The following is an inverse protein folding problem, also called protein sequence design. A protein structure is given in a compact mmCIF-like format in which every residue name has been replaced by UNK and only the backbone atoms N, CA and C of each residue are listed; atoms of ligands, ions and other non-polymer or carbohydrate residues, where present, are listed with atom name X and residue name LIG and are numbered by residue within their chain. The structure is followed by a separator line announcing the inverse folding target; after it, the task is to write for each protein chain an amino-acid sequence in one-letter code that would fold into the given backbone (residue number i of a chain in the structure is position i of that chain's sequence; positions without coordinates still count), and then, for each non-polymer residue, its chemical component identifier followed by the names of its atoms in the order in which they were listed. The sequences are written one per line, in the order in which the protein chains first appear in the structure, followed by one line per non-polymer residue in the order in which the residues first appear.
data_IF_270942548310
#
_entry.id   IF_270942548310
#
_cell.length_a   1.000
_cell.length_b   1.000
_cell.length_c   1.000
_cell.angle_alpha   90.00
_cell.angle_beta   90.00
_cell.angle_gamma   90.00
#
_symmetry.space_group_name_H-M   'P 1'
#
loop_
_entity.id
_entity.type
_entity.pdbx_description
1 polymer ?
#
# COMPACT_ATOMS: atom_id res chain seq x y z
N UNK A 1 16.94 -20.54 -6.05
CA UNK A 1 17.08 -19.66 -4.82
C UNK A 1 15.51 -18.89 -5.15
N UNK A 2 14.82 -19.03 -4.08
CA UNK A 2 13.72 -18.15 -4.25
C UNK A 2 14.05 -16.66 -3.98
N UNK A 3 13.78 -15.70 -4.44
CA UNK A 3 13.23 -14.30 -4.03
C UNK A 3 12.77 -13.86 -3.16
N UNK A 4 12.43 -13.47 -2.12
CA UNK A 4 11.77 -13.14 -1.75
C UNK A 4 11.25 -11.87 -1.92
N UNK A 5 9.78 -11.25 -1.66
CA UNK A 5 8.98 -10.39 -2.70
C UNK A 5 9.16 -9.28 -1.38
N UNK A 6 9.78 -8.51 -1.59
CA UNK A 6 10.28 -6.75 -0.53
C UNK A 6 9.95 -5.72 -1.19
N UNK A 7 8.28 -5.91 -0.67
CA UNK A 7 7.56 -4.03 -0.66
C UNK A 7 8.16 -3.05 0.38
N UNK A 8 8.51 -1.70 -0.46
CA UNK A 8 8.87 -0.89 0.70
C UNK A 8 7.79 0.14 0.52
N UNK A 9 6.96 0.25 1.71
CA UNK A 9 5.74 0.95 1.82
C UNK A 9 6.58 1.87 3.06
N UNK A 10 6.32 3.31 2.19
CA UNK A 10 6.87 4.27 2.48
C UNK A 10 6.16 5.44 3.51
N UNK A 11 5.90 6.29 4.23
CA UNK A 11 5.30 7.55 4.97
C UNK A 11 6.47 8.77 5.13
N UNK A 12 7.24 8.86 3.74
CA UNK A 12 7.74 10.19 3.87
C UNK A 12 7.24 11.61 3.02
N UNK A 13 7.37 12.39 2.83
CA UNK A 13 7.13 13.95 2.22
C UNK A 13 7.65 13.51 0.26
N UNK A 14 8.87 13.19 0.44
CA UNK A 14 9.08 13.19 -0.66
C UNK A 14 9.68 11.87 -0.87
N UNK A 15 8.31 10.81 -2.07
CA UNK A 15 8.67 9.38 -2.01
C UNK A 15 10.32 9.69 -3.49
N UNK A 16 10.19 10.42 -4.25
CA UNK A 16 11.01 10.26 -5.56
C UNK A 16 12.69 10.28 -4.86
N UNK A 17 13.14 10.87 -4.00
CA UNK A 17 14.31 10.71 -3.17
C UNK A 17 14.76 9.26 -3.01
N UNK A 18 13.73 8.48 -2.55
CA UNK A 18 14.00 6.70 -2.16
C UNK A 18 13.93 6.14 -3.33
N UNK A 19 13.50 6.39 -4.36
CA UNK A 19 13.38 5.27 -5.75
C UNK A 19 14.15 4.49 -6.02
N UNK A 20 15.45 5.41 -6.28
CA UNK A 20 17.03 4.67 -6.66
C UNK A 20 17.42 3.86 -5.70
N UNK A 21 17.57 4.58 -3.84
CA UNK A 21 18.33 3.57 -3.21
C UNK A 21 17.54 2.70 -2.82
N UNK A 22 15.99 2.40 -3.12
CA UNK A 22 15.49 1.22 -2.68
C UNK A 22 15.58 0.06 -3.97
N UNK A 23 15.46 0.33 -4.86
CA UNK A 23 16.23 -0.20 -6.11
C UNK A 23 17.32 -1.01 -6.01
N UNK A 24 18.71 -0.23 -5.61
CA UNK A 24 19.54 -0.29 -5.29
C UNK A 24 19.74 -1.59 -4.29
N UNK A 25 18.46 -1.72 -3.34
CA UNK A 25 18.65 -2.57 -2.23
C UNK A 25 18.34 -3.57 -2.75
N UNK A 26 17.13 -3.83 -3.75
CA UNK A 26 16.63 -5.06 -4.42
C UNK A 26 15.23 -4.85 -4.13
N UNK A 27 15.03 -3.94 -3.83
CA UNK A 27 13.28 -3.43 -3.28
C UNK A 27 12.13 -4.72 -4.20
N UNK A 28 11.59 -5.09 -4.52
CA UNK A 28 10.30 -5.44 -5.59
C UNK A 28 9.14 -4.55 -5.60
N UNK A 29 8.80 -4.26 -4.50
CA UNK A 29 7.34 -3.04 -4.36
C UNK A 29 7.82 -1.72 -4.27
N UNK A 30 7.30 -0.68 -4.59
CA UNK A 30 7.70 0.54 -3.98
C UNK A 30 5.95 1.17 -4.02
N UNK A 31 5.84 1.40 -2.20
CA UNK A 31 4.57 2.04 -2.05
C UNK A 31 4.38 3.38 -1.74
N UNK A 32 3.78 4.30 -2.42
CA UNK A 32 4.29 5.75 -2.00
C UNK A 32 2.77 6.41 -1.18
N UNK A 33 2.67 7.26 -0.15
CA UNK A 33 1.07 7.72 0.16
C UNK A 33 0.61 9.09 -1.11
N UNK A 34 0.03 8.54 -1.23
CA UNK A 34 -1.26 9.62 -2.31
C UNK A 34 -1.00 11.14 -1.68
N UNK A 35 -1.40 11.30 -0.01
CA UNK A 35 -1.13 12.26 0.07
C UNK A 35 -0.46 13.71 -0.09
N UNK A 36 0.97 12.49 -0.64
CA UNK A 36 1.95 13.71 -0.83
C UNK A 36 2.39 13.23 -2.47
N UNK A 37 1.98 12.88 -3.16
CA UNK A 37 2.19 12.60 -4.58
C UNK A 37 1.03 12.81 -5.83
N UNK A 38 0.18 13.70 -5.21
CA UNK A 38 -0.70 14.03 -6.00
C UNK A 38 -0.13 14.76 -7.38
N UNK A 39 0.72 15.60 -7.21
CA UNK A 39 1.16 16.52 -8.32
C UNK A 39 2.42 16.06 -9.46
N UNK A 40 2.82 14.85 -8.89
CA UNK A 40 3.72 14.36 -9.82
C UNK A 40 3.85 12.64 -9.74
N UNK A 41 2.53 12.15 -9.29
CA UNK A 41 2.39 10.56 -9.12
C UNK A 41 2.99 10.04 -10.44
N UNK A 42 2.36 10.52 -11.46
CA UNK A 42 3.25 9.72 -12.87
C UNK A 42 4.18 9.57 -13.01
N UNK A 43 4.96 10.79 -13.09
CA UNK A 43 6.65 10.57 -12.81
C UNK A 43 7.26 10.04 -11.86
N UNK A 44 6.63 9.57 -10.89
CA UNK A 44 7.14 8.72 -9.57
C UNK A 44 6.46 7.32 -10.12
N UNK A 45 5.57 7.01 -10.29
CA UNK A 45 5.77 5.52 -11.23
C UNK A 45 6.06 5.40 -12.07
N UNK A 46 6.74 6.00 -13.29
CA UNK A 46 7.16 6.43 -14.20
C UNK A 46 8.56 5.60 -13.62
N UNK A 47 8.91 6.58 -12.86
CA UNK A 47 10.46 6.31 -12.02
C UNK A 47 10.54 4.89 -11.71
N UNK A 48 9.62 4.96 -10.68
CA UNK A 48 9.47 3.53 -9.84
C UNK A 48 9.33 2.04 -10.88
N UNK A 49 8.68 2.03 -12.30
CA UNK A 49 8.74 1.14 -12.94
C UNK A 49 10.11 0.91 -13.95
N UNK A 50 10.67 2.15 -14.02
CA UNK A 50 11.78 1.56 -15.22
C UNK A 50 12.63 1.77 -13.99
N UNK A 51 13.01 1.34 -12.76
CA UNK A 51 13.66 0.82 -12.31
C UNK A 51 13.42 -0.82 -11.88
N UNK A 52 13.03 -1.30 -12.54
CA UNK A 52 12.26 -2.53 -12.28
C UNK A 52 11.61 -3.21 -10.95
N UNK A 53 10.55 -2.16 -10.38
CA UNK A 53 9.95 -2.26 -9.19
C UNK A 53 8.50 -2.04 -9.52
N UNK A 54 7.54 -2.33 -8.64
CA UNK A 54 6.39 -2.63 -8.63
C UNK A 54 5.58 -1.41 -8.01
N UNK A 55 5.08 0.00 -8.45
CA UNK A 55 4.32 0.82 -7.87
C UNK A 55 3.18 0.69 -7.18
N UNK A 56 2.75 0.57 -6.03
CA UNK A 56 2.02 0.32 -5.31
C UNK A 56 1.63 2.19 -4.49
N UNK A 57 0.10 2.15 -4.19
CA UNK A 57 -0.46 3.52 -3.32
C UNK A 57 -0.98 3.36 -1.88
N UNK A 58 -0.30 3.90 -1.13
CA UNK A 58 -0.89 4.04 -0.26
C UNK A 58 -2.52 4.76 0.30
N UNK A 59 -3.37 4.90 1.41
CA UNK A 59 -4.03 6.05 1.43
C UNK A 59 -4.36 6.11 3.25
N UNK A 60 -4.53 6.88 3.70
CA UNK A 60 -4.15 7.12 5.03
C UNK A 60 -5.89 7.10 5.34
N UNK A 61 -5.87 6.75 6.95
CA UNK A 61 -7.46 6.79 6.84
C UNK A 61 -8.48 8.16 6.55
N UNK A 62 -7.90 9.32 7.21
CA UNK A 62 -8.19 10.57 6.58
C UNK A 62 -8.94 10.70 5.42
N UNK A 63 -7.98 9.90 4.45
CA UNK A 63 -8.08 10.04 3.16
C UNK A 63 -9.57 9.24 2.23
N UNK A 64 -10.43 9.85 1.59
CA UNK A 64 -10.93 9.10 0.39
C UNK A 64 -10.60 8.50 -0.57
N UNK A 65 -11.29 7.08 -1.05
CA UNK A 65 -10.73 6.15 -1.46
C UNK A 65 -10.80 6.82 -2.54
N UNK A 66 -11.95 7.66 -3.43
CA UNK A 66 -11.77 8.09 -4.62
C UNK A 66 -11.02 8.93 -4.81
N UNK A 67 -10.04 9.60 -4.15
CA UNK A 67 -8.60 10.34 -4.44
C UNK A 67 -7.65 9.60 -5.70
N UNK A 68 -7.56 7.99 -5.26
CA UNK A 68 -6.92 6.72 -5.57
C UNK A 68 -7.41 6.48 -7.68
N UNK A 69 -8.97 6.47 -7.70
CA UNK A 69 -9.20 6.33 -8.43
C UNK A 69 -8.80 6.24 -10.14
N UNK A 70 -7.94 7.37 -10.06
CA UNK A 70 -7.51 8.10 -11.31
C UNK A 70 -6.45 7.34 -11.69
N UNK A 71 -5.73 6.56 -10.27
CA UNK A 71 -4.25 5.84 -10.35
C UNK A 71 -4.14 4.55 -10.88
N UNK A 72 -5.42 4.01 -10.47
CA UNK A 72 -5.37 2.73 -11.55
C UNK A 72 -6.60 2.62 -12.50
N UNK A 73 -7.42 3.46 -12.76
CA UNK A 73 -8.50 3.08 -13.51
C UNK A 73 -8.23 3.89 -14.81
N UNK A 74 -7.47 5.15 -14.91
CA UNK A 74 -7.30 5.89 -15.91
C UNK A 74 -6.24 6.35 -16.53
N UNK A 75 -4.85 5.63 -15.68
CA UNK A 75 -3.71 5.52 -16.28
C UNK A 75 -3.17 4.47 -17.13
N UNK A 76 -2.54 5.15 -18.06
CA UNK A 76 -1.76 4.46 -19.00
C UNK A 76 -0.55 3.57 -18.32
N UNK A 77 -0.32 3.75 -17.33
CA UNK A 77 0.73 2.79 -16.04
C UNK A 77 0.04 3.12 -14.81
N UNK A 78 -0.58 2.21 -14.68
CA UNK A 78 -1.46 2.11 -13.46
C UNK A 78 -0.50 1.60 -12.27
N UNK A 79 -0.82 2.17 -11.24
CA UNK A 79 -0.24 1.25 -9.77
C UNK A 79 -0.71 -0.18 -9.79
N UNK A 80 -0.32 -1.07 -9.48
CA UNK A 80 -0.17 -2.37 -9.20
C UNK A 80 -0.82 -2.70 -8.01
N UNK A 81 -0.85 -1.78 -7.25
CA UNK A 81 -1.27 -1.86 -5.57
C UNK A 81 -1.72 -0.82 -5.11
N UNK A 82 -2.90 -0.66 -4.39
CA UNK A 82 -3.56 -0.26 -3.67
C UNK A 82 -3.34 -0.63 -2.01
N UNK A 83 -3.17 0.25 -1.36
CA UNK A 83 -3.09 -0.03 0.41
C UNK A 83 -3.60 0.79 0.96
N UNK A 84 -4.99 0.53 1.69
CA UNK A 84 -5.50 0.90 2.65
C UNK A 84 -5.04 0.70 4.12
N UNK A 85 -4.85 2.10 5.22
CA UNK A 85 -4.11 2.33 6.13
C UNK A 85 -5.45 2.17 7.21
N UNK A 86 -5.16 0.91 8.06
CA UNK A 86 -6.19 1.30 9.06
C UNK A 86 -6.02 2.09 10.29
N UNK A 87 -4.91 2.65 10.44
CA UNK A 87 -4.59 3.46 11.50
C UNK A 87 -3.81 4.56 10.87
N UNK A 88 -3.46 5.97 11.47
CA UNK A 88 -3.11 6.72 11.23
C UNK A 88 -0.97 6.36 11.31
N UNK A 89 -0.67 7.44 10.80
CA UNK A 89 0.62 7.23 10.39
C UNK A 89 1.65 8.18 11.64
N UNK A 90 2.01 6.79 12.48
CA UNK A 90 2.74 7.76 13.77
C UNK A 90 3.12 5.87 14.53
N UNK A 91 3.52 6.15 15.39
CA UNK A 91 4.52 4.91 16.75
C UNK A 91 3.55 3.59 16.15
N UNK A 92 4.06 2.14 16.44
CA UNK A 92 3.78 0.85 16.20
C UNK A 92 2.22 0.72 17.33
N UNK A 93 1.63 -0.22 17.44
CA UNK A 93 0.42 -0.90 18.54
C UNK A 93 -0.46 0.24 18.87
N UNK A 94 -0.82 0.77 17.65
CA UNK A 94 -1.94 1.82 17.26
C UNK A 94 -3.17 0.83 17.69
N UNK A 95 -5.02 1.36 18.03
CA UNK A 95 -5.75 0.79 17.95
C UNK A 95 -6.43 0.82 16.60
N UNK A 96 -6.67 -0.50 16.19
CA UNK A 96 -7.51 -1.06 14.39
C UNK A 96 -8.49 0.15 14.61
N UNK A 97 -8.84 0.69 13.29
CA UNK A 97 -10.29 1.46 13.60
C UNK A 97 -11.06 0.80 12.41
N UNK A 98 -11.73 0.16 13.02
CA UNK A 98 -12.87 -0.38 12.49
C UNK A 98 -13.42 0.55 11.01
N UNK A 99 -13.90 1.60 11.30
CA UNK A 99 -14.65 2.65 10.08
C UNK A 99 -13.34 2.08 8.73
N UNK A 100 -12.40 2.05 8.68
CA UNK A 100 -11.73 1.92 7.39
C UNK A 100 -12.03 0.33 6.98
N UNK A 101 -12.67 -0.46 7.17
CA UNK A 101 -13.39 -1.28 6.25
C UNK A 101 -14.11 -0.87 5.39
N UNK A 102 -14.96 -0.16 5.87
CA UNK A 102 -15.96 0.72 4.53
C UNK A 102 -14.86 1.23 3.60
N UNK A 103 -13.37 1.14 3.67
CA UNK A 103 -12.65 1.74 2.43
C UNK A 103 -12.18 0.08 1.44
N UNK A 104 -12.16 -0.50 2.68
CA UNK A 104 -11.51 -1.87 1.95
C UNK A 104 -11.35 -3.00 3.27
N UNK A 105 -12.31 -4.01 3.42
CA UNK A 105 -13.68 -4.52 4.04
C UNK A 105 -12.93 -5.64 5.18
N UNK A 106 -11.81 -5.35 5.40
CA UNK A 106 -11.43 -5.82 6.88
C UNK A 106 -9.80 -5.67 6.97
N UNK A 107 -9.88 -5.49 8.81
CA UNK A 107 -8.46 -5.28 9.31
C UNK A 107 -8.36 -5.95 10.21
N UNK A 108 -6.95 -6.67 10.56
CA UNK A 108 -6.49 -8.38 10.57
C UNK A 108 -5.48 -8.67 11.67
N UNK A 109 -6.34 -10.01 12.38
CA UNK A 109 -5.85 -10.64 13.31
C UNK A 109 -6.81 -11.89 12.86
N UNK A 110 -6.46 -12.93 13.95
CA UNK A 110 -7.73 -14.08 14.07
C UNK A 110 -8.75 -14.09 13.52
N UNK A 111 -9.55 -13.13 14.50
CA UNK A 111 -10.72 -12.53 14.61
C UNK A 111 -11.29 -11.94 13.67
N UNK A 112 -10.48 -11.20 12.65
CA UNK A 112 -10.93 -10.49 11.74
C UNK A 112 -10.55 -10.79 10.05
N UNK A 113 -8.94 -11.77 10.01
CA UNK A 113 -9.04 -12.36 8.95
C UNK A 113 -10.15 -12.70 7.97
N UNK A 114 -10.78 -13.53 8.27
CA UNK A 114 -12.39 -13.70 7.56
C UNK A 114 -12.84 -12.96 6.69
N UNK A 115 -12.98 -11.58 7.66
CA UNK A 115 -13.88 -10.82 7.01
C UNK A 115 -13.18 -9.77 6.22
N UNK A 116 -11.63 -9.30 6.26
CA UNK A 116 -10.75 -9.07 5.76
C UNK A 116 -11.20 -9.72 3.88
N UNK A 117 -10.65 -11.03 4.32
CA UNK A 117 -10.56 -11.92 2.97
C UNK A 117 -11.74 -11.90 2.48
N UNK A 118 -12.80 -12.24 3.10
CA UNK A 118 -14.29 -11.77 2.32
C UNK A 118 -14.41 -10.74 1.78
N UNK A 119 -13.83 -9.05 1.81
CA UNK A 119 -13.63 -8.11 1.77
C UNK A 119 -13.33 -7.81 -0.05
N UNK A 120 -12.32 -8.94 -0.38
CA UNK A 120 -11.35 -8.64 -1.45
C UNK A 120 -10.18 -8.27 -1.23
N UNK A 121 -9.66 -8.51 0.62
CA UNK A 121 -8.16 -7.94 0.63
C UNK A 121 -7.63 -9.94 0.11
N UNK A 122 -6.54 -9.63 -0.97
CA UNK A 122 -5.52 -10.35 -1.35
C UNK A 122 -4.32 -10.68 -0.66
N UNK A 123 -4.08 -10.10 -0.07
CA UNK A 123 -2.42 -9.73 0.78
C UNK A 123 -3.31 -9.38 2.28
N UNK A 124 -2.27 -9.98 2.99
CA UNK A 124 -2.74 -9.37 4.29
C UNK A 124 -1.19 -9.01 5.14
N UNK A 125 -0.67 -7.72 5.48
CA UNK A 125 0.48 -7.55 6.36
C UNK A 125 0.34 -7.68 7.37
N UNK A 126 0.57 -8.98 7.89
CA UNK A 126 0.47 -9.56 9.45
C UNK A 126 2.04 -8.20 10.45
N UNK A 127 1.34 -7.73 11.55
CA UNK A 127 2.10 -6.86 12.26
C UNK A 127 1.64 -7.36 13.46
N UNK A 128 1.42 -6.48 14.49
CA UNK A 128 1.71 -6.82 15.91
C UNK A 128 1.12 -8.41 16.31
N UNK A 129 -0.02 -8.51 15.65
CA UNK A 129 -1.16 -9.44 16.06
C UNK A 129 -0.24 -10.67 15.82
N UNK A 130 1.31 -10.98 15.58
CA UNK A 130 1.72 -12.26 14.82
C UNK A 130 3.13 -11.96 15.12
N UNK A 131 3.66 -10.69 15.37
CA UNK A 131 5.03 -10.82 15.75
C UNK A 131 6.12 -9.63 16.64
N UNK A 132 4.16 -9.36 17.61
CA UNK A 132 4.67 -8.05 18.65
C UNK A 132 5.26 -6.86 18.44
N UNK A 133 5.14 -6.64 16.97
CA UNK A 133 5.64 -5.37 16.07
C UNK A 133 4.69 -4.77 15.13
N UNK A 134 4.65 -3.55 14.61
CA UNK A 134 3.61 -3.00 14.63
C UNK A 134 3.33 -2.77 13.07
N UNK A 135 2.55 -2.95 12.19
CA UNK A 135 1.78 -2.28 11.53
C UNK A 135 0.97 -3.55 10.74
N UNK A 136 -0.53 -2.86 10.27
CA UNK A 136 -1.32 -4.00 9.84
C UNK A 136 -1.61 -2.77 8.61
N UNK A 137 -1.75 -3.43 7.56
CA UNK A 137 -1.65 -3.09 5.92
C UNK A 137 -2.40 -3.74 4.97
N UNK A 138 -3.56 -3.30 4.37
CA UNK A 138 -4.65 -4.38 3.75
C UNK A 138 -3.86 -3.72 2.26
N UNK A 139 -4.26 -5.00 1.49
CA UNK A 139 -3.31 -4.65 0.04
C UNK A 139 -4.92 -5.43 -0.71
N UNK A 140 -5.13 -4.26 -1.99
CA UNK A 140 -5.87 -4.53 -3.25
C UNK A 140 -4.98 -4.93 -4.11
N UNK A 141 -4.85 -5.75 -5.00
CA UNK A 141 -4.20 -5.66 -6.16
C UNK A 141 -5.54 -5.05 -7.47
N UNK A 142 -4.15 -4.12 -7.92
CA UNK A 142 -5.18 -3.66 -9.42
C UNK A 142 -4.93 -4.82 -10.21
N UNK A 143 -6.11 -6.01 -10.41
CA UNK A 143 -6.10 -6.83 -11.25
C UNK A 143 -6.92 -6.04 -12.39
N UNK A 144 -6.06 -6.46 -13.81
CA UNK A 144 -6.35 -5.67 -14.71
C UNK A 144 -7.64 -6.91 -15.26
N UNK A 145 -8.72 -6.98 -14.38
CA UNK A 145 -9.88 -7.96 -15.34
C UNK A 145 -11.10 -7.17 -15.72
N UNK A 146 -10.95 -6.12 -17.15
CA UNK A 146 -12.16 -6.85 -18.26
C UNK A 146 -11.22 -5.63 -19.04
#
# INVERSE_FOLDING_TARGET
MGRAYLDCHLMVTNPMDYVEPLAKAGAFGFTFPIEVSKGNWQELVHKIKSKGMKPGVSLMPGTQFKRCSHLYLESENPVEMVLVMTVEPRFGGQKFMPEMLDKVDGGLGPSTIDAAASAGANCIVAGSSIFASPILLMLYPCCPRL
#
